data_IF_109741831430
#
_entry.id   IF_109741831430
#
_cell.length_a   1.000
_cell.length_b   1.000
_cell.length_c   1.000
_cell.angle_alpha   90.00
_cell.angle_beta   90.00
_cell.angle_gamma   90.00
#
_symmetry.space_group_name_H-M   'P 1'
#
loop_
_entity.id
_entity.type
_entity.pdbx_description
1 polymer ?
#
# COMPACT_ATOMS: atom_id res chain seq x y z
N UNK A 1 -6.55 -21.02 40.10
CA UNK A 1 -5.80 -20.61 38.93
C UNK A 1 -4.24 -20.99 38.62
N UNK A 2 -4.15 -21.95 37.38
CA UNK A 2 -2.70 -22.01 37.37
C UNK A 2 -2.47 -21.84 35.89
N UNK A 3 -1.59 -21.21 35.99
CA UNK A 3 -0.86 -20.45 34.64
C UNK A 3 0.00 -21.46 34.09
N UNK A 4 -0.78 -21.76 32.86
CA UNK A 4 0.26 -23.25 32.28
C UNK A 4 1.36 -21.73 31.17
N UNK A 5 2.84 -21.64 32.13
CA UNK A 5 3.95 -21.10 31.59
C UNK A 5 4.33 -22.16 30.10
N UNK A 6 3.82 -22.00 28.99
CA UNK A 6 3.94 -23.03 27.80
C UNK A 6 5.99 -22.39 27.88
N UNK A 7 6.58 -24.30 27.85
CA UNK A 7 7.64 -24.00 28.16
C UNK A 7 8.49 -23.92 26.66
N UNK A 8 8.34 -23.04 25.66
CA UNK A 8 8.78 -22.60 24.56
C UNK A 8 9.83 -23.09 23.92
N UNK A 9 10.92 -22.15 25.25
CA UNK A 9 12.25 -22.25 25.15
C UNK A 9 12.65 -23.96 25.43
N UNK A 10 12.36 -24.84 26.15
CA UNK A 10 12.41 -26.18 26.03
C UNK A 10 12.32 -27.03 25.03
N UNK A 11 11.00 -26.67 24.60
CA UNK A 11 10.87 -27.36 22.77
C UNK A 11 11.66 -26.94 22.75
N UNK A 12 11.93 -25.46 22.04
CA UNK A 12 13.21 -24.61 21.47
C UNK A 12 14.38 -25.71 21.32
N UNK A 13 15.01 -25.73 22.71
CA UNK A 13 16.07 -26.44 23.08
C UNK A 13 16.50 -28.09 22.53
N UNK A 14 15.34 -28.53 22.64
CA UNK A 14 14.87 -29.87 22.28
C UNK A 14 14.82 -30.50 21.08
N UNK A 15 14.32 -29.02 19.97
CA UNK A 15 14.51 -28.92 18.84
C UNK A 15 15.91 -29.14 17.98
N UNK A 16 16.15 -28.26 18.62
CA UNK A 16 18.13 -27.99 17.60
C UNK A 16 18.96 -29.33 18.66
N UNK A 17 18.59 -29.41 19.47
CA UNK A 17 19.45 -31.19 20.09
C UNK A 17 19.44 -31.93 18.92
N UNK A 18 18.01 -32.04 18.65
CA UNK A 18 17.60 -33.40 17.85
C UNK A 18 17.60 -33.32 16.43
N UNK A 19 17.99 -31.74 15.93
CA UNK A 19 18.46 -31.40 14.42
C UNK A 19 19.98 -31.74 14.58
N UNK A 20 20.60 -31.18 15.21
CA UNK A 20 21.90 -31.48 15.87
C UNK A 20 22.90 -33.15 15.54
N UNK A 21 21.92 -33.72 15.71
CA UNK A 21 22.11 -35.20 15.63
C UNK A 21 21.96 -35.69 14.75
N UNK A 22 20.52 -35.42 13.79
CA UNK A 22 20.27 -35.77 12.28
C UNK A 22 21.51 -35.12 11.13
N UNK A 23 21.99 -33.55 11.56
CA UNK A 23 22.90 -33.62 10.96
C UNK A 23 24.08 -33.67 11.45
N UNK A 24 24.69 -34.74 12.18
CA UNK A 24 25.96 -35.01 12.66
C UNK A 24 26.75 -33.44 12.90
N UNK A 25 25.93 -32.51 13.73
CA UNK A 25 26.75 -31.46 13.92
C UNK A 25 26.27 -30.95 15.48
N UNK A 26 26.52 -29.22 16.08
CA UNK A 26 26.85 -29.19 17.02
C UNK A 26 25.44 -27.82 16.94
N UNK A 27 24.51 -28.17 18.24
CA UNK A 27 23.53 -26.73 17.76
C UNK A 27 24.13 -25.27 17.53
N UNK A 28 25.17 -25.15 17.28
CA UNK A 28 26.36 -23.91 17.53
C UNK A 28 26.40 -24.08 15.82
N UNK A 29 27.23 -25.17 15.47
CA UNK A 29 27.42 -24.87 13.46
C UNK A 29 25.65 -25.77 12.89
N UNK A 30 25.16 -26.49 13.27
CA UNK A 30 23.90 -25.90 12.81
C UNK A 30 22.93 -24.77 11.86
N UNK A 31 23.16 -24.17 12.64
CA UNK A 31 22.90 -22.34 11.89
C UNK A 31 23.58 -22.31 10.54
N UNK A 32 25.03 -22.58 10.86
CA UNK A 32 25.31 -22.52 9.40
C UNK A 32 25.63 -23.38 8.11
N UNK A 33 25.23 -24.61 8.77
CA UNK A 33 25.24 -25.88 7.92
C UNK A 33 23.82 -25.49 7.16
N UNK A 34 22.66 -25.40 8.26
CA UNK A 34 21.48 -24.74 7.28
C UNK A 34 21.33 -23.72 5.97
N UNK A 35 22.12 -22.67 6.45
CA UNK A 35 22.77 -21.41 6.40
C UNK A 35 23.22 -21.70 4.80
N UNK A 36 24.17 -22.59 4.94
CA UNK A 36 24.85 -22.86 3.77
C UNK A 36 23.66 -23.64 2.35
N UNK A 37 22.73 -24.16 3.15
CA UNK A 37 21.47 -24.56 1.95
C UNK A 37 20.64 -23.30 1.52
N UNK A 38 20.91 -22.27 2.18
CA UNK A 38 20.07 -21.02 1.97
C UNK A 38 20.90 -19.98 0.60
N UNK A 39 22.52 -20.06 1.44
CA UNK A 39 23.27 -19.25 0.73
C UNK A 39 23.16 -19.99 -0.72
N UNK A 40 23.36 -21.23 -0.96
CA UNK A 40 23.03 -21.84 -2.51
C UNK A 40 21.74 -21.81 -2.76
N UNK A 41 21.36 -21.27 -2.24
CA UNK A 41 19.48 -21.60 -2.98
C UNK A 41 19.42 -19.76 -3.04
N UNK A 42 20.39 -18.82 -2.45
CA UNK A 42 20.31 -17.47 -2.46
C UNK A 42 21.61 -16.95 -3.80
N UNK A 43 22.50 -17.83 -4.36
CA UNK A 43 23.05 -17.59 -5.17
C UNK A 43 22.08 -17.52 -7.09
N UNK A 44 21.79 -18.93 -6.63
CA UNK A 44 20.44 -19.17 -7.93
C UNK A 44 19.42 -17.75 -7.82
N UNK A 45 18.99 -17.62 -6.46
CA UNK A 45 18.04 -16.37 -6.66
C UNK A 45 18.45 -14.79 -7.01
N UNK A 46 19.67 -14.88 -6.11
CA UNK A 46 20.83 -13.61 -6.85
C UNK A 46 20.54 -13.63 -8.75
N UNK A 47 21.08 -15.05 -8.98
CA UNK A 47 21.02 -14.87 -10.71
C UNK A 47 19.91 -15.02 -10.91
N UNK A 48 18.74 -15.16 -10.61
CA UNK A 48 17.90 -14.70 -11.55
C UNK A 48 16.89 -13.20 -11.19
N UNK A 49 16.67 -12.86 -10.17
CA UNK A 49 16.93 -11.35 -9.81
C UNK A 49 17.54 -10.33 -10.32
N UNK A 50 19.32 -10.67 -10.98
CA UNK A 50 19.77 -9.91 -11.76
C UNK A 50 19.19 -10.14 -13.35
N UNK A 51 18.82 -11.54 -13.32
CA UNK A 51 18.46 -11.25 -15.09
C UNK A 51 16.58 -10.55 -15.06
N UNK A 52 16.08 -10.38 -13.96
CA UNK A 52 14.88 -9.75 -13.81
C UNK A 52 15.51 -8.48 -13.37
N UNK A 53 16.00 -8.22 -13.14
CA UNK A 53 16.66 -6.86 -13.19
C UNK A 53 17.26 -6.27 -14.38
N UNK A 54 17.60 -6.47 -14.98
CA UNK A 54 18.16 -6.44 -16.33
C UNK A 54 16.57 -6.19 -17.42
N UNK A 55 16.02 -7.30 -17.53
CA UNK A 55 14.74 -7.38 -18.03
C UNK A 55 14.12 -6.06 -17.69
N UNK A 56 14.34 -5.63 -16.67
CA UNK A 56 13.50 -4.60 -16.14
C UNK A 56 14.14 -2.93 -16.69
N UNK A 57 15.27 -3.35 -16.68
CA UNK A 57 15.87 -2.04 -16.90
C UNK A 57 15.44 -1.79 -18.35
N UNK A 58 15.92 -3.11 -19.57
CA UNK A 58 15.86 -2.77 -20.78
C UNK A 58 14.19 -2.05 -21.19
N UNK A 59 13.59 -2.92 -20.46
CA UNK A 59 12.08 -3.13 -20.86
C UNK A 59 11.61 -0.96 -20.31
N UNK A 60 12.11 -0.98 -19.10
CA UNK A 60 12.01 0.54 -18.81
C UNK A 60 12.38 1.59 -19.27
N UNK A 61 14.00 1.50 -20.33
CA UNK A 61 14.85 2.07 -21.02
C UNK A 61 13.62 2.41 -22.28
N UNK A 62 12.95 1.35 -23.04
CA UNK A 62 12.27 1.30 -24.05
C UNK A 62 10.81 2.51 -23.81
N UNK A 63 10.57 2.22 -22.57
CA UNK A 63 9.05 3.05 -22.13
C UNK A 63 9.53 4.84 -21.78
N UNK A 64 10.70 4.45 -21.33
CA UNK A 64 11.28 5.75 -21.30
C UNK A 64 11.60 6.66 -22.37
N UNK A 65 11.90 5.97 -23.36
CA UNK A 65 12.67 6.65 -24.57
C UNK A 65 11.50 7.42 -25.55
N UNK A 66 10.10 7.44 -25.20
CA UNK A 66 9.04 8.21 -25.70
C UNK A 66 8.63 9.66 -24.87
N UNK A 67 9.52 9.70 -23.51
CA UNK A 67 9.50 10.54 -22.93
C UNK A 67 10.84 11.34 -22.91
N UNK A 68 11.99 11.22 -23.75
CA UNK A 68 13.63 11.52 -23.84
C UNK A 68 13.46 13.22 -24.22
N UNK A 69 14.41 13.79 -23.09
CA UNK A 69 14.15 15.29 -23.01
C UNK A 69 13.21 16.04 -21.97
N UNK A 70 12.68 15.23 -21.37
CA UNK A 70 11.54 15.40 -20.31
C UNK A 70 12.11 14.99 -18.69
N UNK A 71 13.67 15.18 -18.34
CA UNK A 71 13.88 14.98 -17.21
C UNK A 71 13.47 14.31 -16.29
N UNK A 72 12.39 12.81 -16.67
CA UNK A 72 12.21 11.97 -16.11
C UNK A 72 13.30 11.00 -15.44
N UNK A 73 13.47 10.87 -14.12
CA UNK A 73 13.98 9.86 -12.77
C UNK A 73 14.35 8.65 -13.95
N UNK A 74 15.57 8.29 -13.85
CA UNK A 74 16.29 7.09 -13.87
C UNK A 74 15.15 5.53 -13.39
N UNK A 75 15.14 4.58 -13.57
CA UNK A 75 14.75 3.26 -13.23
C UNK A 75 15.82 3.01 -12.28
N UNK A 76 15.39 2.90 -10.79
CA UNK A 76 16.19 2.76 -9.70
C UNK A 76 17.36 3.64 -9.35
N UNK A 77 17.05 4.85 -10.16
CA UNK A 77 18.31 6.14 -9.55
C UNK A 77 17.17 6.71 -8.16
N UNK A 78 18.39 6.61 -7.12
CA UNK A 78 17.95 7.26 -6.24
C UNK A 78 18.72 7.91 -5.72
N UNK A 79 18.78 9.74 -6.04
CA UNK A 79 19.67 10.54 -5.94
C UNK A 79 20.81 10.64 -4.50
N UNK A 80 19.58 9.98 -3.67
CA UNK A 80 20.46 10.21 -2.19
C UNK A 80 21.11 8.82 -1.73
N UNK A 81 20.54 7.38 -2.53
CA UNK A 81 21.67 6.41 -2.49
C UNK A 81 22.94 6.92 -3.17
N UNK A 82 23.31 7.20 -4.39
CA UNK A 82 24.13 7.35 -4.78
C UNK A 82 25.13 8.98 -4.06
N UNK A 83 24.71 10.07 -3.94
CA UNK A 83 24.77 10.79 -3.07
C UNK A 83 25.71 10.03 -1.83
N UNK A 84 24.78 9.01 -0.88
CA UNK A 84 25.35 8.22 0.41
C UNK A 84 26.51 7.25 0.02
N UNK A 85 26.73 6.58 -0.95
CA UNK A 85 27.59 6.01 -1.58
C UNK A 85 28.92 6.58 -2.45
N UNK A 86 28.23 7.62 -2.36
CA UNK A 86 29.27 8.76 -3.65
C UNK A 86 30.39 9.36 -2.61
N UNK A 87 29.68 10.19 -1.60
CA UNK A 87 30.31 10.91 -0.63
C UNK A 87 31.66 9.92 -0.16
N UNK A 88 30.61 8.50 0.65
CA UNK A 88 31.79 7.74 1.73
C UNK A 88 32.93 6.96 0.82
N UNK A 89 33.00 6.89 -0.38
CA UNK A 89 33.97 6.25 -1.61
C UNK A 89 34.65 6.80 -2.08
N UNK A 90 34.44 8.41 -2.37
CA UNK A 90 35.25 9.16 -2.86
C UNK A 90 36.67 9.62 -3.24
N UNK A 91 36.89 9.48 -1.29
CA UNK A 91 38.53 9.70 -1.20
C UNK A 91 38.73 8.25 -1.57
N UNK A 92 38.43 7.67 -1.87
CA UNK A 92 39.43 5.61 -2.14
C UNK A 92 38.86 5.52 -3.42
N UNK A 93 38.73 6.04 -4.69
CA UNK A 93 38.72 5.48 -6.07
C UNK A 93 40.04 5.44 -6.94
N UNK A 94 40.92 6.02 -5.72
CA UNK A 94 42.06 5.60 -6.37
C UNK A 94 42.98 4.14 -5.24
N UNK A 95 42.18 3.98 -4.54
CA UNK A 95 42.78 2.83 -3.36
C UNK A 95 42.13 2.16 -2.51
N UNK A 96 41.85 0.80 -2.23
CA UNK A 96 41.20 0.26 -1.43
C UNK A 96 40.54 0.84 -0.17
N UNK A 97 39.29 0.62 -0.13
CA UNK A 97 38.35 1.63 0.96
C UNK A 97 38.46 0.50 2.70
N UNK A 98 39.39 0.62 3.51
CA UNK A 98 38.79 -0.10 4.91
C UNK A 98 37.78 -0.40 4.74
N UNK A 99 37.69 -2.06 5.40
CA UNK A 99 36.25 -2.01 6.23
C UNK A 99 35.48 -1.39 7.07
N UNK A 100 35.64 -0.44 8.09
CA UNK A 100 35.28 0.48 8.22
C UNK A 100 34.40 1.26 7.82
N UNK A 101 34.79 1.46 6.44
CA UNK A 101 33.86 2.42 5.21
C UNK A 101 32.98 1.96 4.80
N UNK A 102 32.98 0.45 4.64
CA UNK A 102 31.54 -0.23 4.32
C UNK A 102 30.22 -0.13 5.22
N UNK A 103 31.01 -0.65 6.69
CA UNK A 103 30.31 -0.54 7.90
C UNK A 103 29.18 1.00 7.60
N UNK A 104 29.91 2.44 7.48
CA UNK A 104 29.23 3.53 7.25
C UNK A 104 28.44 3.47 6.21
N UNK A 105 28.47 3.14 5.32
CA UNK A 105 27.95 2.94 4.31
C UNK A 105 26.50 2.31 4.30
N UNK A 106 26.89 1.54 5.15
CA UNK A 106 25.96 -0.02 5.37
C UNK A 106 24.95 0.98 6.54
N UNK A 107 25.45 1.76 7.41
CA UNK A 107 24.79 2.37 8.57
C UNK A 107 24.11 3.34 7.64
N UNK A 108 24.34 4.25 7.17
CA UNK A 108 23.61 5.69 6.31
C UNK A 108 22.73 4.98 5.55
N UNK A 109 22.69 3.89 4.78
CA UNK A 109 21.62 3.53 4.05
C UNK A 109 20.44 2.86 4.67
N UNK A 110 20.83 2.31 5.86
CA UNK A 110 19.70 1.63 6.81
C UNK A 110 19.01 3.32 6.95
N UNK A 111 19.71 3.98 7.37
CA UNK A 111 19.21 5.33 8.24
C UNK A 111 18.42 5.75 7.18
N UNK A 112 19.01 6.21 5.85
CA UNK A 112 17.81 6.56 4.76
C UNK A 112 16.75 5.78 4.68
N UNK A 113 16.77 4.30 4.49
CA UNK A 113 15.78 3.69 4.61
C UNK A 113 14.32 3.39 5.47
N UNK A 114 14.83 4.00 6.85
CA UNK A 114 14.25 4.10 7.79
C UNK A 114 13.28 5.08 8.04
N UNK A 115 13.91 6.36 7.60
CA UNK A 115 13.58 7.52 7.55
C UNK A 115 12.46 7.77 5.77
N UNK A 116 12.87 7.38 4.97
CA UNK A 116 12.25 6.96 3.52
C UNK A 116 10.83 6.60 4.26
N UNK A 117 10.72 5.17 4.98
CA UNK A 117 9.49 4.18 5.13
C UNK A 117 8.57 5.06 6.38
N UNK A 118 9.60 5.98 7.02
CA UNK A 118 8.47 6.68 8.01
C UNK A 118 8.09 7.62 7.63
N UNK A 119 8.78 8.27 6.32
CA UNK A 119 8.09 9.64 5.73
C UNK A 119 6.30 9.34 4.86
N UNK A 120 6.89 7.69 4.26
CA UNK A 120 5.66 6.96 3.34
C UNK A 120 4.68 6.67 4.46
N UNK A 121 4.66 6.41 5.75
CA UNK A 121 3.95 6.57 6.68
C UNK A 121 2.91 7.74 6.73
N UNK A 122 3.95 8.61 7.34
CA UNK A 122 3.44 10.30 7.56
C UNK A 122 2.29 10.55 6.21
N UNK A 123 3.08 10.33 5.22
CA UNK A 123 2.34 10.66 3.51
C UNK A 123 1.13 9.75 3.71
N UNK A 124 0.87 8.90 4.55
CA UNK A 124 -0.50 8.22 4.53
C UNK A 124 -1.34 9.08 5.58
N UNK A 125 -0.63 9.04 6.69
CA UNK A 125 -1.60 10.36 7.40
C UNK A 125 -2.06 11.11 7.07
N UNK A 126 -1.00 12.28 6.38
CA UNK A 126 -1.24 13.49 6.06
C UNK A 126 -2.35 13.63 5.20
N UNK A 127 -2.32 12.54 4.31
CA UNK A 127 -3.32 12.06 3.34
C UNK A 127 -4.67 12.75 4.06
N UNK A 128 -4.87 11.78 5.06
CA UNK A 128 -6.19 11.68 6.15
C UNK A 128 -6.71 12.74 6.04
N UNK A 129 -5.67 13.56 7.00
CA UNK A 129 -6.01 14.95 6.98
C UNK A 129 -6.40 16.27 6.37
N UNK A 130 -5.28 16.10 5.17
CA UNK A 130 -5.55 17.15 4.29
C UNK A 130 -7.19 16.70 3.69
N UNK A 131 -7.72 15.61 3.22
CA UNK A 131 -8.91 14.67 3.22
C UNK A 131 -9.72 15.32 3.86
N UNK A 132 -9.41 15.55 5.20
CA UNK A 132 -10.73 15.42 6.11
C UNK A 132 -10.90 17.31 6.13
N UNK A 133 -9.66 18.04 6.03
CA UNK A 133 -9.39 19.23 5.83
C UNK A 133 -10.32 19.54 4.26
N UNK A 134 -10.04 18.98 3.43
CA UNK A 134 -10.91 19.53 2.52
C UNK A 134 -12.19 19.39 2.14
N UNK A 135 -13.01 18.00 2.92
CA UNK A 135 -14.29 17.84 2.69
C UNK A 135 -15.07 19.08 4.11
N UNK A 136 -14.14 19.54 5.31
CA UNK A 136 -14.75 20.52 5.96
C UNK A 136 -14.79 21.87 4.95
N UNK A 137 -13.94 22.39 4.21
CA UNK A 137 -13.69 23.55 3.62
C UNK A 137 -14.53 23.44 2.23
N UNK A 138 -14.59 22.33 1.40
CA UNK A 138 -15.58 22.51 0.23
C UNK A 138 -16.66 21.99 0.36
N UNK A 139 -17.84 21.77 1.70
CA UNK A 139 -19.32 20.73 2.17
C UNK A 139 -19.84 21.86 2.84
N UNK A 140 -20.40 21.74 2.67
CA UNK A 140 -21.91 22.86 3.23
C UNK A 140 -21.84 22.60 4.59
N UNK A 141 -22.93 23.89 5.32
CA UNK A 141 -22.44 24.39 6.86
C UNK A 141 -22.97 22.90 7.78
N UNK A 142 -22.18 22.39 8.86
CA UNK A 142 -22.99 20.90 9.33
C UNK A 142 -22.15 19.91 9.22
N UNK A 143 -21.45 19.67 8.33
CA UNK A 143 -20.29 18.86 7.64
C UNK A 143 -19.56 18.37 8.70
N UNK A 144 -18.92 17.65 9.33
CA UNK A 144 -18.11 17.33 10.27
C UNK A 144 -17.55 16.12 9.67
N UNK A 145 -15.94 16.19 9.32
CA UNK A 145 -14.87 15.03 9.05
C UNK A 145 -14.08 14.66 10.18
N UNK A 146 -13.69 13.92 10.11
CA UNK A 146 -12.94 13.63 11.06
C UNK A 146 -11.69 12.26 11.27
N UNK A 147 -10.57 12.56 11.53
CA UNK A 147 -9.67 11.26 10.95
C UNK A 147 -9.37 10.06 12.52
N UNK A 148 -9.17 9.11 11.64
CA UNK A 148 -8.47 8.16 12.85
C UNK A 148 -9.72 7.75 14.07
N UNK A 149 -10.30 8.02 14.05
CA UNK A 149 -11.08 8.05 15.46
C UNK A 149 -11.94 6.32 15.46
N UNK A 150 -12.04 6.14 16.91
CA UNK A 150 -12.33 4.41 16.95
C UNK A 150 -14.04 4.33 16.24
N UNK A 151 -14.22 2.91 15.93
CA UNK A 151 -15.74 3.05 15.25
C UNK A 151 -16.40 3.09 16.52
N UNK A 152 -15.96 2.41 17.73
CA UNK A 152 -16.90 2.40 18.92
C UNK A 152 -17.44 3.94 19.37
N UNK A 153 -15.81 5.00 19.42
CA UNK A 153 -16.86 6.29 19.44
C UNK A 153 -17.07 7.18 18.38
N UNK A 154 -18.11 6.46 17.39
CA UNK A 154 -18.83 6.60 16.26
C UNK A 154 -20.33 6.68 16.86
N UNK A 155 -21.48 7.59 17.25
CA UNK A 155 -22.46 7.49 17.83
C UNK A 155 -23.35 6.42 16.91
N UNK A 156 -24.10 6.22 17.53
CA UNK A 156 -24.96 4.48 16.79
C UNK A 156 -24.18 3.51 16.49
N UNK A 157 -22.84 3.27 17.14
CA UNK A 157 -22.11 1.90 17.34
C UNK A 157 -21.97 1.65 18.87
N UNK A 158 -21.07 0.26 18.79
CA UNK A 158 -21.12 -0.51 20.08
C UNK A 158 -19.77 0.03 20.42
N UNK A 159 -19.69 0.22 21.69
CA UNK A 159 -18.50 0.33 22.71
C UNK A 159 -17.88 -0.59 22.76
N UNK A 160 -16.06 -0.71 22.51
CA UNK A 160 -15.42 -1.58 22.79
C UNK A 160 -15.48 -2.13 23.74
N UNK A 161 -15.60 -4.21 23.28
CA UNK A 161 -15.51 -5.05 24.91
C UNK A 161 -14.17 -5.22 25.14
N UNK A 162 -14.44 -6.07 26.22
CA UNK A 162 -12.55 -6.25 26.68
C UNK A 162 -11.87 -7.03 25.73
N UNK A 163 -12.43 -7.59 24.58
CA UNK A 163 -11.26 -8.59 23.85
C UNK A 163 -11.38 -7.78 22.22
N UNK A 164 -12.11 -7.00 22.03
CA UNK A 164 -12.09 -5.92 20.83
C UNK A 164 -11.34 -5.61 20.72
N UNK A 165 -10.69 -5.09 19.31
CA UNK A 165 -9.84 -4.64 18.60
C UNK A 165 -10.13 -3.08 18.60
N UNK A 166 -9.28 -2.11 19.03
CA UNK A 166 -9.74 -0.31 18.68
C UNK A 166 -9.62 -0.57 17.22
N UNK A 167 -10.59 -0.58 16.49
CA UNK A 167 -10.17 -0.30 14.76
C UNK A 167 -10.66 1.13 14.54
N UNK A 168 -9.98 1.61 13.79
CA UNK A 168 -10.11 3.05 13.31
C UNK A 168 -10.75 2.76 12.23
N UNK A 169 -11.56 4.31 11.98
CA UNK A 169 -11.61 4.44 10.72
C UNK A 169 -11.26 5.57 9.97
N UNK A 170 -10.51 5.81 8.88
CA UNK A 170 -9.45 6.40 8.68
C UNK A 170 -9.77 7.95 8.24
N UNK A 171 -11.20 8.22 7.68
CA UNK A 171 -11.69 9.28 7.81
C UNK A 171 -13.35 9.40 8.09
N UNK A 172 -14.17 9.38 9.09
CA UNK A 172 -14.88 9.74 9.09
C UNK A 172 -16.02 11.13 8.73
N UNK A 173 -17.31 11.36 8.23
CA UNK A 173 -18.15 12.14 7.27
C UNK A 173 -19.35 12.54 8.17
N UNK A 174 -19.76 13.19 9.08
CA UNK A 174 -21.16 13.33 9.34
C UNK A 174 -21.62 14.36 9.38
N UNK A 175 -23.11 14.21 8.82
CA UNK A 175 -23.75 15.69 9.54
C UNK A 175 -25.27 15.52 9.84
N UNK A 176 -25.57 16.36 10.95
CA UNK A 176 -26.59 16.29 11.37
C UNK A 176 -28.10 15.86 10.91
N UNK A 177 -28.07 16.23 9.80
CA UNK A 177 -29.13 15.86 8.66
C UNK A 177 -29.21 14.44 8.12
N UNK A 178 -28.39 13.97 8.22
CA UNK A 178 -27.92 12.67 7.22
C UNK A 178 -28.22 11.30 8.75
N UNK A 179 -29.03 10.28 7.92
CA UNK A 179 -30.06 9.00 8.96
C UNK A 179 -28.62 8.37 8.94
N UNK A 180 -27.65 8.42 8.49
CA UNK A 180 -25.94 7.38 8.36
C UNK A 180 -24.62 8.45 8.09
N UNK A 181 -23.89 7.94 8.99
CA UNK A 181 -22.33 8.66 8.40
C UNK A 181 -21.67 7.83 7.17
N UNK A 182 -20.86 8.62 6.71
CA UNK A 182 -19.96 8.02 5.89
C UNK A 182 -18.80 7.66 6.60
N UNK A 183 -18.72 6.04 6.06
CA UNK A 183 -17.26 5.65 6.68
C UNK A 183 -16.39 5.38 5.74
N UNK A 184 -14.88 5.94 5.92
CA UNK A 184 -14.08 6.44 4.46
C UNK A 184 -12.73 5.68 4.90
N UNK A 185 -12.17 4.61 4.70
CA UNK A 185 -10.86 4.07 4.00
C UNK A 185 -10.28 4.86 3.20
N UNK A 186 -8.82 5.10 3.56
CA UNK A 186 -8.41 6.00 2.27
C UNK A 186 -7.08 5.76 2.33
N UNK A 187 -6.35 5.29 0.90
CA UNK A 187 -5.02 4.49 0.76
C UNK A 187 -4.70 5.03 -0.33
N UNK A 188 -3.24 5.84 -0.15
CA UNK A 188 -3.10 6.27 -1.42
C UNK A 188 -2.66 5.26 -2.51
N UNK A 189 -2.07 3.97 -1.78
CA UNK A 189 -2.15 2.84 -3.30
C UNK A 189 -2.34 1.62 -2.60
N UNK A 190 -3.12 1.27 -3.43
CA UNK A 190 -3.96 -0.14 -3.19
C UNK A 190 -2.60 -1.53 -3.54
N UNK A 191 -2.35 -2.66 -3.14
CA UNK A 191 -2.03 -3.48 -2.66
C UNK A 191 -2.34 -5.11 -2.44
N UNK A 192 -2.34 -5.86 -2.86
CA UNK A 192 -3.18 -7.29 -2.30
C UNK A 192 -3.28 -7.24 -1.16
N UNK A 193 -2.04 -7.10 0.11
CA UNK A 193 -2.11 -6.99 1.51
C UNK A 193 -2.96 -5.81 2.27
N UNK A 194 -2.73 -4.82 1.45
CA UNK A 194 -4.03 -3.91 1.97
C UNK A 194 -5.22 -3.74 2.12
N UNK A 195 -5.45 -4.99 0.59
CA UNK A 195 -6.65 -5.32 0.08
C UNK A 195 -7.95 -5.68 1.14
N UNK A 196 -6.88 -6.80 1.92
CA UNK A 196 -7.57 -7.89 2.66
C UNK A 196 -7.84 -7.33 4.38
N UNK A 197 -7.08 -5.98 4.52
CA UNK A 197 -6.97 -4.87 5.22
C UNK A 197 -8.23 -4.55 5.41
N UNK A 198 -8.39 -3.67 3.85
CA UNK A 198 -9.92 -2.90 3.98
C UNK A 198 -11.16 -4.46 3.99
N UNK A 199 -11.42 -5.50 3.96
CA UNK A 199 -11.74 -6.30 4.27
C UNK A 199 -12.15 -6.51 5.67
N UNK A 200 -11.25 -6.97 6.52
CA UNK A 200 -11.25 -7.22 7.85
C UNK A 200 -11.83 -5.60 8.08
N UNK A 201 -11.58 -4.21 8.27
CA UNK A 201 -12.00 -2.96 8.62
C UNK A 201 -13.57 -3.21 8.55
N UNK A 202 -13.96 -3.12 7.31
CA UNK A 202 -15.46 -3.38 7.04
C UNK A 202 -16.50 -4.50 7.74
N UNK A 203 -15.81 -5.47 8.45
CA UNK A 203 -16.42 -6.47 8.89
C UNK A 203 -16.39 -6.35 10.41
N UNK A 204 -15.33 -5.44 10.57
CA UNK A 204 -15.35 -4.78 12.22
C UNK A 204 -16.70 -3.36 12.34
N UNK A 205 -16.78 -3.10 11.20
CA UNK A 205 -17.99 -1.67 11.06
C UNK A 205 -18.82 -2.31 11.19
N UNK A 206 -19.40 -3.81 10.29
CA UNK A 206 -20.35 -3.94 10.71
C UNK A 206 -20.91 -4.42 12.24
N UNK A 207 -20.01 -5.43 12.65
CA UNK A 207 -20.13 -5.75 13.55
C UNK A 207 -19.95 -4.69 14.58
N UNK A 208 -19.79 -3.25 14.85
CA UNK A 208 -20.06 -2.85 15.45
C UNK A 208 -21.26 -2.17 15.54
N UNK A 209 -21.85 -1.82 14.29
CA UNK A 209 -23.10 -1.04 13.59
C UNK A 209 -24.57 -1.98 14.82
N UNK A 210 -24.51 -1.19 16.10
CA UNK A 210 -25.63 -1.25 17.27
C UNK A 210 -26.80 -1.78 16.83
N UNK A 211 -27.11 -0.30 16.29
CA UNK A 211 -28.55 -0.32 15.84
C UNK A 211 -29.40 -0.07 14.41
N UNK A 212 -28.18 -1.12 13.91
CA UNK A 212 -28.53 -1.02 12.41
C UNK A 212 -28.71 -0.38 11.40
N UNK A 213 -28.36 1.08 12.02
CA UNK A 213 -28.41 2.00 10.98
C UNK A 213 -28.37 2.06 10.28
N UNK A 214 -26.69 1.66 9.71
CA UNK A 214 -26.12 1.54 8.86
C UNK A 214 -25.13 2.47 8.43
N UNK A 215 -24.08 2.13 7.21
CA UNK A 215 -23.12 3.79 7.33
C UNK A 215 -23.28 3.65 5.98
N UNK A 216 -22.39 4.67 4.95
CA UNK A 216 -22.38 4.53 3.72
C UNK A 216 -20.49 4.35 3.87
N UNK A 217 -20.32 3.06 3.10
CA UNK A 217 -18.92 2.63 3.17
C UNK A 217 -18.61 3.32 1.41
N UNK A 218 -17.01 4.02 2.19
CA UNK A 218 -16.25 4.66 0.63
C UNK A 218 -14.69 4.38 0.94
N UNK A 219 -14.01 4.20 -0.20
CA UNK A 219 -12.86 4.06 -0.78
C UNK A 219 -12.22 5.00 -1.35
N UNK A 220 -11.34 6.04 -1.10
CA UNK A 220 -10.63 7.18 -1.59
C UNK A 220 -9.38 6.66 -1.86
N UNK A 221 -9.03 6.81 -3.03
CA UNK A 221 -7.39 5.88 -3.58
C UNK A 221 -6.74 7.36 -4.55
N UNK A 222 -5.31 7.07 -4.61
CA UNK A 222 -4.83 7.79 -5.98
C UNK A 222 -4.07 6.33 -6.51
N UNK A 223 -5.09 4.88 -6.30
CA UNK A 223 -4.14 3.45 -6.93
C UNK A 223 -4.76 3.27 -8.84
N UNK A 224 -3.49 3.52 -9.37
CA UNK A 224 -3.65 3.63 -10.75
C UNK A 224 -3.89 2.30 -11.43
N UNK A 225 -3.06 1.32 -10.68
CA UNK A 225 -2.95 0.46 -11.80
C UNK A 225 -4.98 -0.22 -11.61
N UNK A 226 -5.12 -0.57 -13.29
CA UNK A 226 -6.28 -1.22 -13.19
C UNK A 226 -6.89 -2.38 -12.88
N UNK A 227 -5.98 -3.56 -12.85
CA UNK A 227 -6.71 -4.43 -11.93
C UNK A 227 -7.07 -4.79 -10.54
N UNK A 228 -6.31 -3.64 -9.46
CA UNK A 228 -6.65 -2.97 -8.08
C UNK A 228 -7.36 -2.48 -8.47
N UNK A 229 -8.14 -1.27 -9.15
CA UNK A 229 -9.00 -0.66 -8.99
C UNK A 229 -10.76 -1.40 -9.46
N UNK A 230 -10.40 -2.31 -10.33
CA UNK A 230 -11.58 -3.23 -10.65
C UNK A 230 -11.65 -3.80 -9.46
N UNK A 231 -10.81 -4.50 -8.60
CA UNK A 231 -10.56 -5.78 -7.98
C UNK A 231 -11.62 -4.70 -6.43
N UNK A 232 -11.25 -3.45 -6.25
CA UNK A 232 -11.77 -2.43 -4.87
C UNK A 232 -13.36 -2.65 -5.40
N UNK A 233 -13.81 -2.23 -7.04
CA UNK A 233 -14.88 -1.85 -7.31
C UNK A 233 -16.00 -3.04 -7.41
N UNK A 234 -15.66 -3.87 -7.83
CA UNK A 234 -16.23 -4.98 -7.76
C UNK A 234 -16.44 -6.17 -6.67
N UNK A 235 -15.63 -5.93 -5.12
CA UNK A 235 -15.65 -6.47 -4.24
C UNK A 235 -17.26 -6.43 -3.60
N UNK A 236 -17.56 -7.17 -3.14
CA UNK A 236 -19.20 -7.76 -2.89
C UNK A 236 -18.73 -8.09 -1.63
N UNK A 237 -19.82 -8.57 -0.77
CA UNK A 237 -20.82 -9.30 0.40
C UNK A 237 -21.94 -9.25 0.74
N UNK A 238 -22.34 -10.94 0.81
CA UNK A 238 -23.87 -11.24 0.96
C UNK A 238 -24.58 -10.28 -0.25
N UNK A 239 -23.89 -10.25 -2.05
CA UNK A 239 -24.35 -10.21 -3.21
C UNK A 239 -24.40 -8.24 -2.95
N UNK A 240 -24.33 -7.53 -2.03
CA UNK A 240 -24.09 -6.00 -2.15
C UNK A 240 -22.46 -5.44 -2.30
N UNK A 241 -22.09 -4.77 -2.79
CA UNK A 241 -20.93 -3.78 -2.97
C UNK A 241 -20.48 -3.56 -1.47
N UNK A 242 -19.25 -4.15 -1.30
CA UNK A 242 -18.88 -3.31 -0.12
C UNK A 242 -18.28 -1.71 0.09
N UNK A 243 -17.99 -1.42 -1.00
CA UNK A 243 -17.76 -0.13 -0.71
C UNK A 243 -19.14 0.50 -1.20
N UNK A 244 -20.11 1.89 -1.10
CA UNK A 244 -20.80 2.59 -1.47
C UNK A 244 -20.60 3.36 -3.18
N UNK A 245 -19.15 3.58 -3.01
CA UNK A 245 -18.34 4.17 -3.79
C UNK A 245 -16.97 4.04 -3.72
N UNK A 246 -16.11 3.87 -4.60
CA UNK A 246 -14.38 3.96 -5.08
C UNK A 246 -14.50 5.20 -5.46
N UNK A 247 -13.78 6.37 -4.56
CA UNK A 247 -13.31 7.74 -5.18
C UNK A 247 -11.77 7.58 -5.60
N UNK A 248 -11.61 8.19 -6.67
CA UNK A 248 -10.50 7.90 -7.20
C UNK A 248 -10.19 9.83 -6.87
N UNK A 249 -8.69 10.41 -6.61
CA UNK A 249 -8.44 11.78 -6.18
C UNK A 249 -8.49 12.22 -7.91
N UNK A 250 -8.50 11.82 -8.74
CA UNK A 250 -8.74 12.01 -10.55
C UNK A 250 -9.16 11.16 -11.07
N UNK A 251 -10.11 11.03 -11.63
CA UNK A 251 -9.74 9.98 -12.71
C UNK A 251 -9.72 10.22 -13.97
N UNK A 252 -9.50 11.16 -14.41
CA UNK A 252 -9.28 11.89 -15.28
C UNK A 252 -7.19 11.36 -15.35
N UNK A 253 -6.93 11.49 -14.70
CA UNK A 253 -5.15 11.11 -14.27
C UNK A 253 -5.15 9.95 -14.62
N UNK A 254 -5.93 9.00 -14.21
CA UNK A 254 -6.09 7.60 -14.27
C UNK A 254 -6.14 6.97 -15.89
N UNK A 255 -7.11 7.79 -16.71
CA UNK A 255 -7.35 7.76 -17.98
C UNK A 255 -6.74 8.34 -18.92
N UNK A 256 -5.97 9.58 -18.66
CA UNK A 256 -4.70 9.73 -19.35
C UNK A 256 -3.72 8.88 -19.62
N UNK A 257 -3.27 8.31 -18.38
CA UNK A 257 -1.85 7.30 -17.70
C UNK A 257 -1.98 6.15 -18.86
N UNK A 258 -3.26 5.56 -19.30
CA UNK A 258 -3.85 4.77 -20.19
C UNK A 258 -4.28 5.04 -21.37
N UNK A 259 -4.08 6.40 -21.90
CA UNK A 259 -4.52 6.97 -22.77
C UNK A 259 -3.43 6.43 -24.03
N UNK A 260 -3.59 6.39 -25.53
CA UNK A 260 -2.98 6.28 -26.81
C UNK A 260 -1.95 7.18 -26.04
N UNK A 261 -0.21 6.69 -26.69
CA UNK A 261 0.69 7.28 -26.12
C UNK A 261 0.47 8.73 -27.54
N UNK A 262 1.71 9.63 -27.15
CA UNK A 262 1.95 10.39 -28.49
C UNK A 262 1.73 9.83 -29.66
N UNK A 263 1.74 10.62 -30.78
CA UNK A 263 1.46 9.72 -32.66
C UNK A 263 3.06 9.86 -32.78
N UNK A 264 4.30 9.71 -31.99
CA UNK A 264 5.39 9.12 -32.42
C UNK A 264 6.04 7.30 -32.03
N UNK A 265 5.03 6.95 -31.45
CA UNK A 265 4.84 5.49 -30.99
C UNK A 265 3.99 5.11 -31.35
N UNK A 266 3.76 5.36 -32.67
CA UNK A 266 2.78 3.26 -33.02
C UNK A 266 3.29 1.81 -33.31
N UNK A 267 3.47 1.11 -32.60
CA UNK A 267 3.85 -0.12 -32.58
C UNK A 267 3.42 -1.42 -31.72
N UNK A 268 3.17 -2.89 -31.78
CA UNK A 268 2.41 -3.58 -31.31
C UNK A 268 2.23 -3.76 -30.25
N UNK A 269 2.64 -2.89 -29.12
CA UNK A 269 2.18 -2.80 -27.43
C UNK A 269 0.92 -1.79 -27.50
N UNK A 270 1.10 -0.79 -28.78
CA UNK A 270 -0.55 -0.26 -28.58
C UNK A 270 -1.76 -1.62 -28.53
N UNK A 271 -1.75 -2.25 -29.11
CA UNK A 271 -2.56 -3.13 -29.90
C UNK A 271 -3.23 -4.10 -28.25
N UNK A 272 -1.92 -4.18 -27.50
CA UNK A 272 -2.10 -4.99 -26.15
C UNK A 272 -3.07 -4.24 -25.13
N UNK A 273 -2.35 -2.51 -25.34
CA UNK A 273 -3.22 -1.92 -24.37
C UNK A 273 -4.36 -1.20 -24.73
N UNK A 274 -4.44 -1.16 -25.48
CA UNK A 274 -5.78 -0.42 -26.06
C UNK A 274 -6.77 -1.85 -25.70
N UNK A 275 -6.58 -3.08 -26.06
CA UNK A 275 -7.24 -3.80 -25.77
C UNK A 275 -7.31 -5.01 -24.19
N UNK A 276 -6.69 -3.79 -23.27
CA UNK A 276 -6.35 -4.40 -22.06
C UNK A 276 -7.75 -3.97 -21.27
N UNK A 277 -8.61 -5.44 -21.01
CA UNK A 277 -9.93 -5.63 -20.75
C UNK A 277 -10.26 -4.90 -19.26
N UNK A 278 -8.79 -4.76 -18.65
CA UNK A 278 -8.70 -3.84 -17.21
C UNK A 278 -9.29 -2.85 -17.26
N UNK A 279 -8.14 -2.10 -18.03
CA UNK A 279 -8.67 -0.54 -18.36
C UNK A 279 -10.20 -0.17 -18.99
N UNK A 280 -10.28 -1.48 -19.94
CA UNK A 280 -11.90 -1.18 -20.39
C UNK A 280 -12.78 -0.85 -19.81
N UNK A 281 -12.74 -2.08 -18.07
CA UNK A 281 -13.54 -2.08 -16.78
C UNK A 281 -13.88 -1.03 -16.41
N UNK A 282 -12.08 -0.23 -15.70
CA UNK A 282 -11.80 0.92 -15.33
C UNK A 282 -12.53 1.82 -15.93
N UNK A 283 -13.06 2.12 -17.19
CA UNK A 283 -13.94 2.76 -18.09
C UNK A 283 -15.09 3.18 -17.78
N UNK A 284 -15.83 1.92 -17.89
CA UNK A 284 -17.43 0.95 -17.71
C UNK A 284 -17.17 1.70 -16.33
N UNK A 285 -16.38 1.62 -15.24
CA UNK A 285 -16.90 1.82 -13.64
C UNK A 285 -17.14 3.56 -13.30
N UNK A 286 -16.15 4.19 -13.88
CA UNK A 286 -16.18 5.59 -13.94
C UNK A 286 -18.36 5.91 -14.92
N UNK A 287 -18.01 5.28 -15.97
CA UNK A 287 -19.40 5.67 -17.02
C UNK A 287 -20.69 5.20 -15.84
N UNK A 288 -20.36 4.11 -15.04
CA UNK A 288 -21.16 3.64 -14.13
C UNK A 288 -21.59 4.66 -12.93
N UNK A 289 -20.57 5.19 -12.28
CA UNK A 289 -20.66 5.91 -11.01
C UNK A 289 -19.97 4.71 -10.26
N UNK A 290 -19.61 4.06 -10.19
CA UNK A 290 -18.95 3.13 -9.19
C UNK A 290 -16.94 3.70 -9.14
N UNK A 291 -16.70 3.78 -10.00
CA UNK A 291 -15.29 4.59 -10.00
C UNK A 291 -15.63 6.27 -9.87
N UNK A 292 -15.67 6.79 -8.86
CA UNK A 292 -16.08 8.79 -9.03
C UNK A 292 -14.86 9.64 -8.41
N UNK A 293 -14.75 10.76 -9.18
CA UNK A 293 -13.83 11.57 -8.67
C UNK A 293 -14.15 12.44 -7.71
N UNK A 294 -12.95 12.75 -6.51
CA UNK A 294 -13.05 13.19 -5.22
C UNK A 294 -14.15 14.58 -5.61
N UNK A 295 -13.82 15.41 -6.75
CA UNK A 295 -14.46 16.43 -6.71
C UNK A 295 -16.23 15.98 -6.81
N UNK A 296 -16.59 15.18 -7.69
CA UNK A 296 -18.06 14.46 -7.91
C UNK A 296 -18.33 14.14 -6.37
N UNK A 297 -17.88 13.33 -5.84
CA UNK A 297 -18.02 12.70 -4.65
C UNK A 297 -18.22 14.21 -3.16
N UNK A 298 -17.14 14.88 -3.13
CA UNK A 298 -17.63 16.59 -2.23
C UNK A 298 -18.73 16.58 -2.70
N UNK A 299 -19.17 17.20 -3.98
CA UNK A 299 -20.51 17.63 -4.85
C UNK A 299 -21.59 17.01 -4.21
N UNK A 300 -21.52 15.41 -4.03
CA UNK A 300 -22.18 14.70 -3.90
C UNK A 300 -22.90 15.03 -1.79
N UNK A 301 -21.78 15.20 -1.25
CA UNK A 301 -21.82 15.20 0.17
C UNK A 301 -22.47 16.33 0.04
N UNK A 302 -23.12 17.14 -0.71
CA UNK A 302 -23.78 18.89 -0.15
C UNK A 302 -25.10 18.82 -0.62
N UNK A 303 -25.30 17.55 -1.33
CA UNK A 303 -26.90 17.69 -2.13
C UNK A 303 -27.45 16.21 -1.45
N UNK A 304 -26.89 15.23 -0.49
CA UNK A 304 -28.10 14.26 0.12
C UNK A 304 -27.95 14.68 1.40
N UNK A 305 -28.84 15.69 1.66
CA UNK A 305 -29.67 15.19 3.25
C UNK A 305 -31.20 14.55 2.59
#
# INVERSE_FOLDING_TARGET
MGACVWSWYARSLAFHHWLAGEFQSTPLEVGKQLDWLFQKALDGYLKALAREQRTQKENSERQRAVYAGQDFPLPGADPEIERIIGDALKPYFSTQPPEHVFDTVAERLREYWKQENKRKNLLGEGFEDVLAAVVKAACVAGIQARTRISIADVAGFHPLGAKDKATKVDVIVENPQWTRPALVNVKWSIRADREDQLWDDFKEYVRFDRDQRGFDHYLITNEFDPARLNAVCDRREANNFIFKQVVHINTDGVLAAYGPPPAAVQNAEQAKRAADSSMQRVRQQVQQGRLISLSQWLAGLGTHG
#
